data_IF_560411224531
#
_entry.id   IF_560411224531
#
_cell.length_a   1.000
_cell.length_b   1.000
_cell.length_c   1.000
_cell.angle_alpha   90.00
_cell.angle_beta   90.00
_cell.angle_gamma   90.00
#
_symmetry.space_group_name_H-M   'P 1'
#
loop_
_entity.id
_entity.type
_entity.pdbx_description
1 polymer ?
#
# COMPACT_ATOMS: atom_id res chain seq x y z
N UNK A 1 -25.45 4.49 -7.39
CA UNK A 1 -26.03 6.31 -8.05
C UNK A 1 -25.18 6.85 -7.23
N UNK A 2 -23.92 7.05 -7.71
CA UNK A 2 -22.68 8.23 -7.38
C UNK A 2 -23.36 9.48 -8.02
N UNK A 3 -23.65 10.52 -6.98
CA UNK A 3 -23.38 11.59 -7.02
C UNK A 3 -22.07 12.32 -6.99
N UNK A 4 -21.79 11.97 -8.53
CA UNK A 4 -20.17 12.75 -8.83
C UNK A 4 -20.24 13.54 -9.64
N UNK A 5 -20.17 15.21 -8.90
CA UNK A 5 -19.52 15.77 -10.06
C UNK A 5 -19.18 15.80 -11.12
N UNK A 6 -18.51 15.19 -11.32
CA UNK A 6 -17.23 14.76 -12.70
C UNK A 6 -19.05 14.27 -13.96
N UNK A 7 -19.86 14.52 -13.24
CA UNK A 7 -20.96 14.11 -14.18
C UNK A 7 -22.12 15.65 -14.16
N UNK A 8 -21.51 16.44 -13.72
CA UNK A 8 -22.53 17.57 -13.59
C UNK A 8 -20.76 18.74 -14.37
N UNK A 9 -19.52 18.68 -14.05
CA UNK A 9 -18.26 19.21 -15.04
C UNK A 9 -17.91 18.31 -15.97
N UNK A 10 -18.31 18.86 -16.99
CA UNK A 10 -17.63 18.30 -18.56
C UNK A 10 -15.92 17.79 -17.98
N UNK A 11 -15.73 16.35 -17.61
CA UNK A 11 -14.23 16.50 -17.91
C UNK A 11 -13.41 16.88 -18.87
N UNK A 12 -14.04 16.92 -20.41
CA UNK A 12 -13.28 17.58 -21.47
C UNK A 12 -12.99 19.02 -21.37
N UNK A 13 -13.90 20.26 -20.46
CA UNK A 13 -14.02 21.24 -20.35
C UNK A 13 -13.16 21.60 -19.10
N UNK A 14 -12.68 20.54 -18.45
CA UNK A 14 -12.43 20.77 -17.04
C UNK A 14 -10.68 20.38 -17.52
N UNK A 15 -10.49 19.66 -18.42
CA UNK A 15 -8.88 19.48 -18.94
C UNK A 15 -8.71 20.35 -20.17
N UNK A 16 -9.49 20.82 -20.84
CA UNK A 16 -9.76 22.26 -22.52
C UNK A 16 -9.16 23.43 -21.39
N UNK A 17 -8.97 23.99 -19.76
CA UNK A 17 -8.68 25.08 -19.36
C UNK A 17 -10.13 25.94 -19.91
N UNK A 18 -11.29 25.68 -19.85
CA UNK A 18 -12.70 26.43 -20.04
C UNK A 18 -13.03 26.77 -18.71
N UNK A 19 -14.03 28.22 -18.59
CA UNK A 19 -14.50 28.39 -17.10
C UNK A 19 -14.91 27.20 -16.22
N UNK A 20 -14.26 27.14 -15.61
CA UNK A 20 -15.42 26.03 -15.01
C UNK A 20 -15.91 26.74 -13.05
N UNK A 21 -16.69 26.05 -13.31
CA UNK A 21 -17.70 26.47 -11.97
C UNK A 21 -17.04 25.97 -10.71
N UNK A 22 -16.10 26.91 -10.45
CA UNK A 22 -15.32 27.10 -9.02
C UNK A 22 -17.03 26.72 -7.76
N UNK A 23 -17.28 27.43 -7.97
CA UNK A 23 -18.56 27.25 -6.61
C UNK A 23 -18.97 25.34 -6.86
N UNK A 24 -19.44 25.21 -7.75
CA UNK A 24 -19.85 23.64 -8.12
C UNK A 24 -18.27 22.54 -6.85
N UNK A 25 -17.44 23.03 -7.62
CA UNK A 25 -16.43 21.94 -6.99
C UNK A 25 -15.83 22.52 -5.59
N UNK A 26 -15.77 24.11 -5.16
CA UNK A 26 -15.89 24.36 -3.60
C UNK A 26 -16.82 23.99 -2.65
N UNK A 27 -18.34 23.60 -3.20
CA UNK A 27 -19.21 23.18 -2.52
C UNK A 27 -19.14 21.88 -2.17
N UNK A 28 -18.83 21.20 -3.28
CA UNK A 28 -18.99 19.95 -3.14
C UNK A 28 -17.28 19.23 -2.57
N UNK A 29 -16.48 20.12 -2.63
CA UNK A 29 -15.99 20.03 -1.28
C UNK A 29 -15.54 19.45 -0.06
N UNK A 30 -16.68 20.78 0.16
CA UNK A 30 -17.02 20.99 1.55
C UNK A 30 -18.13 20.14 2.10
N UNK A 31 -19.08 19.42 0.73
CA UNK A 31 -20.15 18.92 1.08
C UNK A 31 -19.18 17.05 1.69
N UNK A 32 -18.01 17.34 1.20
CA UNK A 32 -17.25 15.84 1.54
C UNK A 32 -16.78 16.08 3.32
N UNK A 33 -16.73 16.03 3.84
CA UNK A 33 -16.93 15.82 4.68
C UNK A 33 -15.27 15.26 5.66
N UNK A 34 -15.46 13.94 5.36
CA UNK A 34 -14.67 13.24 5.20
C UNK A 34 -13.20 13.54 4.98
N UNK A 35 -12.89 14.09 4.08
CA UNK A 35 -11.88 14.46 2.74
C UNK A 35 -11.55 15.82 2.96
N UNK A 36 -12.40 16.49 3.41
CA UNK A 36 -11.79 17.79 3.42
C UNK A 36 -11.25 17.86 5.09
N UNK A 37 -11.80 17.25 5.98
CA UNK A 37 -11.02 17.34 7.16
C UNK A 37 -9.71 16.37 6.99
N UNK A 38 -9.73 15.00 6.22
CA UNK A 38 -8.43 14.28 5.75
C UNK A 38 -7.47 15.26 5.46
N UNK A 39 -7.31 16.35 4.56
CA UNK A 39 -6.88 17.00 3.60
C UNK A 39 -6.91 18.72 4.06
N UNK A 40 -7.25 18.84 5.44
CA UNK A 40 -7.20 20.07 5.33
C UNK A 40 -7.97 21.59 4.46
N UNK A 41 -8.64 20.46 3.96
CA UNK A 41 -10.20 21.57 3.15
C UNK A 41 -10.67 22.62 4.35
N UNK A 42 -10.66 23.56 4.14
CA UNK A 42 -11.27 24.79 5.14
C UNK A 42 -12.52 25.63 4.00
N UNK A 43 -13.18 26.46 4.53
CA UNK A 43 -13.84 27.42 3.74
C UNK A 43 -12.63 28.46 3.33
N UNK A 44 -11.96 28.61 4.21
CA UNK A 44 -10.73 30.02 3.67
C UNK A 44 -10.17 29.30 2.37
N UNK A 45 -9.64 27.96 2.62
CA UNK A 45 -8.49 27.58 1.67
C UNK A 45 -9.05 26.55 0.66
N UNK A 46 -10.55 26.36 0.40
CA UNK A 46 -10.89 25.12 -0.73
C UNK A 46 -10.59 25.97 -2.04
N UNK A 47 -11.03 27.53 -2.26
CA UNK A 47 -10.72 27.66 -3.21
C UNK A 47 -9.61 27.59 -4.21
N UNK A 48 -8.32 27.71 -3.02
CA UNK A 48 -6.76 27.58 -3.78
C UNK A 48 -6.64 25.83 -3.81
N UNK A 49 -6.81 25.34 -2.80
CA UNK A 49 -6.88 23.67 -2.94
C UNK A 49 -7.52 23.42 -3.80
N UNK A 50 -8.39 23.62 -4.04
CA UNK A 50 -9.27 23.06 -5.95
C UNK A 50 -8.28 23.17 -7.24
N UNK A 51 -8.20 24.90 -7.01
CA UNK A 51 -7.55 25.32 -7.95
C UNK A 51 -5.58 24.08 -8.43
N UNK A 52 -5.27 24.53 -6.74
CA UNK A 52 -3.99 23.40 -7.47
C UNK A 52 -3.87 21.85 -7.67
N UNK A 53 -5.83 21.50 -7.01
CA UNK A 53 -5.85 20.20 -7.25
C UNK A 53 -6.16 20.21 -8.65
N UNK A 54 -6.93 20.52 -9.68
CA UNK A 54 -7.44 21.16 -10.99
C UNK A 54 -6.09 20.68 -12.00
N UNK A 55 -5.56 21.82 -11.61
CA UNK A 55 -3.96 21.93 -12.51
C UNK A 55 -3.22 20.62 -12.51
N UNK A 56 -3.03 20.18 -11.31
CA UNK A 56 -2.73 18.85 -11.29
C UNK A 56 -2.80 17.30 -12.34
N UNK A 57 -4.37 17.45 -11.67
CA UNK A 57 -5.35 16.58 -12.49
C UNK A 57 -4.89 17.26 -14.53
N UNK A 58 -4.88 18.24 -15.02
CA UNK A 58 -4.84 18.60 -16.04
C UNK A 58 -3.09 18.09 -16.68
N UNK A 59 -2.09 18.31 -15.76
CA UNK A 59 -1.03 17.71 -15.79
C UNK A 59 -0.88 16.12 -15.84
N UNK A 60 -1.84 15.43 -14.77
CA UNK A 60 -1.33 13.78 -14.66
C UNK A 60 -2.19 13.21 -15.72
N UNK A 61 -3.53 13.45 -15.72
CA UNK A 61 -4.26 12.57 -16.78
C UNK A 61 -4.31 12.32 -18.09
N UNK A 62 -3.29 12.85 -18.68
CA UNK A 62 -2.98 12.34 -19.78
C UNK A 62 -1.88 10.70 -19.74
N UNK A 63 -0.92 11.14 -18.87
CA UNK A 63 -0.51 9.82 -18.59
C UNK A 63 -1.09 9.07 -17.57
N UNK A 64 -1.70 9.49 -16.66
CA UNK A 64 -3.15 8.29 -15.69
C UNK A 64 -4.10 7.68 -16.60
N UNK A 65 -4.45 8.42 -17.64
CA UNK A 65 -4.86 7.49 -19.23
C UNK A 65 -4.24 6.72 -19.64
N UNK A 66 -2.93 6.97 -20.28
CA UNK A 66 -2.45 5.86 -20.43
C UNK A 66 -1.74 5.00 -19.57
N UNK A 67 -2.17 4.97 -18.42
CA UNK A 67 -1.65 3.96 -17.48
C UNK A 67 -2.91 3.01 -17.25
N UNK A 68 -3.81 3.52 -16.77
CA UNK A 68 -5.35 3.19 -16.71
C UNK A 68 -5.38 2.11 -18.15
N UNK A 69 -5.15 2.22 -19.43
CA UNK A 69 -5.52 1.58 -20.49
C UNK A 69 -4.61 0.72 -20.54
N UNK A 70 -3.10 0.89 -20.70
CA UNK A 70 -2.28 -0.04 -21.23
C UNK A 70 -1.90 -0.95 -19.98
N UNK A 71 -1.82 -0.82 -18.81
CA UNK A 71 -0.94 -1.02 -17.92
C UNK A 71 -1.96 -2.35 -16.91
N UNK A 72 -3.25 -1.37 -16.33
CA UNK A 72 -3.87 -1.45 -15.58
C UNK A 72 -5.20 -2.40 -16.39
N UNK A 73 -5.26 -2.00 -17.44
CA UNK A 73 -6.28 -2.58 -18.60
C UNK A 73 -7.67 -2.16 -17.80
N UNK A 74 -8.19 -0.99 -17.07
CA UNK A 74 -9.33 -0.81 -16.43
C UNK A 74 -9.93 0.93 -17.53
N UNK A 75 -11.03 1.02 -17.52
CA UNK A 75 -11.31 2.20 -18.55
C UNK A 75 -11.17 3.43 -17.87
N UNK A 76 -10.43 4.25 -17.85
CA UNK A 76 -10.07 5.52 -16.95
C UNK A 76 -11.06 6.25 -16.20
N UNK A 77 -11.96 6.09 -16.77
CA UNK A 77 -13.81 6.61 -16.19
C UNK A 77 -13.95 6.06 -14.79
N UNK A 78 -13.42 4.48 -14.58
CA UNK A 78 -13.84 4.12 -13.40
C UNK A 78 -12.60 4.61 -12.17
N UNK A 79 -11.51 4.91 -12.47
CA UNK A 79 -11.12 5.40 -11.66
C UNK A 79 -10.85 6.62 -11.55
N UNK A 80 -11.56 7.57 -12.09
CA UNK A 80 -11.06 9.11 -11.89
C UNK A 80 -11.65 9.56 -11.15
N UNK A 81 -12.66 9.02 -10.37
CA UNK A 81 -12.92 9.58 -8.79
C UNK A 81 -11.56 9.44 -7.94
N UNK A 82 -11.55 8.26 -7.69
CA UNK A 82 -10.30 8.05 -6.96
C UNK A 82 -8.95 8.62 -7.22
N UNK A 83 -8.85 9.05 -8.46
CA UNK A 83 -7.69 10.16 -8.49
C UNK A 83 -7.98 11.05 -8.08
N UNK A 84 -9.46 12.05 -8.31
CA UNK A 84 -9.93 13.07 -7.70
C UNK A 84 -9.42 13.28 -6.59
N UNK A 85 -10.09 12.71 -5.25
CA UNK A 85 -10.79 12.16 -4.63
C UNK A 85 -9.61 12.23 -3.33
N UNK A 86 -8.58 10.60 -4.02
CA UNK A 86 -7.30 10.38 -3.23
C UNK A 86 -6.03 10.53 -3.78
N UNK A 87 -5.76 10.18 -5.13
CA UNK A 87 -4.18 10.28 -5.79
C UNK A 87 -3.94 11.29 -5.57
N UNK A 88 -4.45 12.67 -6.10
CA UNK A 88 -4.30 13.89 -6.42
C UNK A 88 -3.61 14.45 -4.86
N UNK A 89 -4.22 14.57 -4.03
CA UNK A 89 -4.02 15.11 -2.63
C UNK A 89 -3.22 14.15 -1.95
N UNK A 90 -3.67 13.13 -1.97
CA UNK A 90 -2.57 12.61 -1.29
C UNK A 90 -0.55 12.63 -2.13
N UNK A 91 -0.82 12.69 -3.15
CA UNK A 91 0.66 13.02 -3.92
C UNK A 91 0.89 14.47 -3.65
N UNK A 92 -0.01 15.03 -3.46
CA UNK A 92 0.69 16.61 -3.03
C UNK A 92 0.70 16.26 -1.48
N UNK A 93 -0.11 15.96 -0.61
CA UNK A 93 0.71 15.48 0.75
C UNK A 93 1.89 15.21 1.48
N UNK A 94 2.37 13.59 0.25
CA UNK A 94 3.41 13.16 0.35
C UNK A 94 4.58 14.06 -0.01
N UNK A 95 4.53 15.38 -1.11
CA UNK A 95 5.41 15.71 -1.32
C UNK A 95 5.65 16.73 -0.56
N UNK A 96 4.24 17.40 -0.16
CA UNK A 96 4.83 18.25 0.99
C UNK A 96 5.60 18.22 2.11
N UNK A 97 5.40 16.63 2.74
CA UNK A 97 5.82 16.12 3.90
C UNK A 97 7.41 15.79 3.67
N UNK A 98 7.78 15.63 2.11
CA UNK A 98 9.11 15.15 1.68
C UNK A 98 9.88 16.38 1.80
N UNK A 99 8.94 17.75 1.15
CA UNK A 99 10.12 18.90 0.76
C UNK A 99 10.18 19.47 2.91
N UNK A 100 9.08 19.60 3.33
CA UNK A 100 9.50 19.85 4.73
C UNK A 100 10.50 18.60 5.86
N UNK A 101 10.64 17.90 5.27
CA UNK A 101 11.50 17.14 6.12
C UNK A 101 12.89 17.35 5.39
N UNK A 102 12.95 17.96 4.46
CA UNK A 102 14.52 17.84 3.72
C UNK A 102 15.31 17.32 3.51
N UNK A 103 14.99 15.91 3.16
CA UNK A 103 15.66 14.59 2.87
C UNK A 103 14.81 13.86 2.34
N UNK A 104 14.98 12.43 1.77
CA UNK A 104 14.40 11.71 1.16
C UNK A 104 13.09 11.25 2.47
N UNK A 105 11.97 10.85 2.07
CA UNK A 105 11.04 10.21 2.89
C UNK A 105 10.59 8.80 2.23
N UNK A 106 10.66 8.24 3.57
CA UNK A 106 10.12 6.87 3.32
C UNK A 106 8.52 6.70 3.54
N UNK A 107 7.36 6.63 2.85
CA UNK A 107 6.34 6.52 3.41
C UNK A 107 6.03 4.85 3.09
N UNK A 108 5.25 4.31 4.47
CA UNK A 108 4.81 3.16 4.29
C UNK A 108 3.82 2.76 4.17
N UNK A 109 2.82 1.81 3.29
CA UNK A 109 1.90 1.19 2.68
C UNK A 109 1.62 0.50 3.30
N UNK A 110 0.45 -0.28 4.11
CA UNK A 110 0.20 -1.29 4.91
C UNK A 110 -1.04 -1.70 4.13
N UNK A 111 -0.92 -3.09 3.87
CA UNK A 111 -2.65 -3.52 3.21
C UNK A 111 -2.51 -4.85 3.25
N UNK A 112 -3.94 -5.53 3.38
CA UNK A 112 -3.94 -6.93 2.88
C UNK A 112 -3.89 -7.10 1.19
N UNK A 113 -3.95 -8.67 0.97
CA UNK A 113 -3.33 -9.29 -0.10
C UNK A 113 -4.93 -8.24 -1.36
N UNK A 114 -5.32 -8.31 -2.40
CA UNK A 114 -5.47 -7.75 -3.07
C UNK A 114 -6.40 -6.01 -2.71
N UNK A 115 -5.79 -5.30 -2.05
CA UNK A 115 -6.27 -3.70 -1.97
C UNK A 115 -5.98 -3.22 -2.90
N UNK A 116 -5.02 -2.98 -3.40
CA UNK A 116 -4.53 -2.18 -4.83
C UNK A 116 -3.25 -1.50 -4.04
N UNK A 117 -2.52 -2.09 -3.14
CA UNK A 117 -1.27 -1.39 -3.14
C UNK A 117 -0.28 -0.84 -4.09
N UNK A 118 0.19 -1.91 -4.81
CA UNK A 118 1.12 -2.09 -6.10
C UNK A 118 0.36 -0.82 -7.16
N UNK A 119 -1.07 -0.95 -7.22
CA UNK A 119 -1.88 -0.10 -8.14
C UNK A 119 -1.33 1.41 -7.54
N UNK A 120 -1.37 1.76 -6.04
CA UNK A 120 -1.41 2.75 -5.72
C UNK A 120 -0.50 3.25 -6.13
N UNK A 121 0.70 2.79 -5.73
CA UNK A 121 1.83 2.60 -5.82
C UNK A 121 2.25 3.76 -7.32
N UNK A 122 2.26 2.45 -8.27
CA UNK A 122 1.87 3.22 -9.98
C UNK A 122 1.41 4.68 -9.92
N UNK A 123 0.10 4.61 -9.37
CA UNK A 123 -0.51 6.22 -10.00
C UNK A 123 0.13 7.19 -8.69
N UNK A 124 0.62 6.68 -7.63
CA UNK A 124 1.38 7.90 -6.51
C UNK A 124 2.65 8.19 -7.14
N UNK A 125 3.40 7.34 -7.84
CA UNK A 125 4.70 7.39 -8.88
C UNK A 125 4.36 8.45 -10.11
N UNK A 126 3.34 8.30 -10.86
CA UNK A 126 3.12 8.64 -11.71
C UNK A 126 2.64 10.56 -10.80
N UNK A 127 2.10 10.85 -10.34
CA UNK A 127 1.27 11.82 -9.76
C UNK A 127 2.59 12.96 -9.06
N UNK A 128 3.71 12.12 -8.52
CA UNK A 128 4.62 12.38 -7.78
C UNK A 128 6.20 12.98 -8.61
N UNK A 129 6.09 12.24 -9.85
CA UNK A 129 6.93 12.67 -11.17
C UNK A 129 6.34 14.12 -11.62
N UNK A 130 5.52 14.00 -11.76
CA UNK A 130 4.32 15.49 -12.16
C UNK A 130 4.68 16.54 -10.84
N UNK A 131 5.03 16.42 -9.92
CA UNK A 131 5.06 17.51 -9.26
C UNK A 131 6.42 17.72 -8.98
N UNK A 132 7.51 16.96 -9.36
CA UNK A 132 8.67 17.31 -9.95
C UNK A 132 9.71 16.35 -8.56
N UNK A 133 9.54 15.53 -8.10
CA UNK A 133 9.84 14.47 -7.41
C UNK A 133 10.20 13.15 -8.04
N UNK A 134 11.59 12.52 -7.86
CA UNK A 134 11.60 10.63 -8.32
C UNK A 134 11.40 10.13 -6.98
N UNK A 135 10.70 9.49 -7.37
CA UNK A 135 9.91 7.96 -6.72
C UNK A 135 10.56 6.49 -6.65
N UNK A 136 10.81 5.81 -6.03
CA UNK A 136 10.79 4.73 -5.81
C UNK A 136 9.60 3.97 -5.26
N UNK A 137 8.90 2.77 -5.94
CA UNK A 137 8.15 1.47 -4.73
C UNK A 137 9.02 0.47 -4.49
N UNK A 138 9.05 0.64 -3.63
CA UNK A 138 10.28 -0.45 -2.67
C UNK A 138 9.02 -1.80 -2.15
N UNK A 139 8.76 -2.76 -2.83
CA UNK A 139 7.93 -3.97 -1.87
C UNK A 139 8.64 -4.98 -0.86
N UNK A 140 7.96 -4.82 -0.10
CA UNK A 140 8.17 -5.64 0.79
C UNK A 140 8.46 -7.18 0.70
N UNK A 141 7.94 -7.75 -0.78
CA UNK A 141 8.13 -9.22 -1.33
C UNK A 141 9.84 -8.83 -2.23
N UNK A 142 10.14 -8.15 -2.85
CA UNK A 142 11.26 -7.49 -3.23
C UNK A 142 12.52 -7.56 -1.79
N UNK A 143 12.55 -7.72 -0.97
CA UNK A 143 13.14 -8.43 0.19
C UNK A 143 13.31 -9.67 0.88
N UNK A 144 12.39 -10.50 -0.40
CA UNK A 144 12.12 -11.90 0.16
C UNK A 144 13.91 -12.63 0.20
N UNK A 145 14.29 -13.65 1.10
CA UNK A 145 15.19 -14.69 0.90
C UNK A 145 15.58 -14.81 0.00
N UNK A 146 16.70 -15.60 -0.76
CA UNK A 146 16.90 -16.11 -1.66
C UNK A 146 16.51 -17.62 -1.55
N UNK A 147 15.92 -18.30 -2.61
CA UNK A 147 15.67 -19.88 -2.44
C UNK A 147 16.81 -20.42 -1.84
N UNK A 148 17.69 -20.45 -2.08
CA UNK A 148 18.78 -21.31 -1.43
C UNK A 148 18.45 -20.84 0.38
N UNK A 149 18.62 -19.74 0.60
CA UNK A 149 18.47 -19.08 2.11
C UNK A 149 16.89 -19.83 2.30
N UNK A 150 15.84 -19.76 1.90
CA UNK A 150 14.97 -20.98 2.52
C UNK A 150 14.52 -21.56 2.44
N UNK A 151 15.61 -22.38 1.49
CA UNK A 151 15.67 -23.91 1.76
C UNK A 151 16.34 -24.01 3.06
N UNK A 152 16.65 -23.27 3.45
CA UNK A 152 17.96 -23.57 4.78
C UNK A 152 16.70 -23.43 5.83
N UNK A 153 15.68 -22.13 6.01
CA UNK A 153 15.43 -21.68 6.64
C UNK A 153 13.89 -22.69 6.66
N UNK A 154 13.80 -23.59 5.89
CA UNK A 154 12.66 -24.10 5.75
C UNK A 154 13.45 -25.92 6.40
N UNK A 155 14.32 -26.15 6.20
CA UNK A 155 15.04 -27.00 7.51
C UNK A 155 14.98 -26.91 8.77
N UNK A 156 15.21 -25.72 9.22
CA UNK A 156 15.17 -24.98 10.84
C UNK A 156 13.36 -24.86 11.17
N UNK A 157 12.78 -24.80 10.14
CA UNK A 157 11.21 -24.30 10.80
C UNK A 157 10.21 -25.00 9.30
N UNK A 158 9.93 -26.22 9.56
CA UNK A 158 9.35 -27.14 8.38
C UNK A 158 8.07 -26.17 8.37
N UNK A 159 7.44 -25.43 9.16
CA UNK A 159 6.45 -24.75 8.87
C UNK A 159 6.43 -23.64 7.52
N UNK A 160 7.29 -22.99 7.62
CA UNK A 160 7.79 -22.01 6.40
C UNK A 160 7.34 -22.71 5.14
N UNK A 161 6.34 -22.93 4.84
CA UNK A 161 6.02 -23.79 3.14
C UNK A 161 6.31 -22.49 2.31
N UNK A 162 5.75 -21.18 2.66
CA UNK A 162 5.57 -20.39 1.37
C UNK A 162 6.42 -19.45 2.24
N UNK A 163 7.01 -18.60 1.28
CA UNK A 163 7.35 -16.79 1.20
C UNK A 163 6.29 -16.23 2.24
N UNK A 164 6.26 -15.36 2.75
CA UNK A 164 5.40 -14.25 3.06
C UNK A 164 5.63 -14.15 4.68
N UNK A 165 5.45 -15.31 5.57
CA UNK A 165 5.46 -14.42 6.99
C UNK A 165 6.66 -13.74 7.43
N UNK A 166 6.48 -13.37 8.71
CA UNK A 166 7.87 -12.67 9.05
C UNK A 166 8.89 -13.64 9.30
N UNK A 167 10.39 -13.45 9.50
CA UNK A 167 10.98 -14.02 8.83
C UNK A 167 11.80 -14.71 7.62
N UNK A 168 11.01 -14.69 6.92
CA UNK A 168 11.45 -15.06 5.78
C UNK A 168 11.77 -13.88 4.00
N UNK A 169 12.17 -12.75 5.04
CA UNK A 169 12.60 -11.45 4.30
C UNK A 169 14.10 -11.46 4.77
N UNK A 170 15.11 -10.72 3.88
CA UNK A 170 16.52 -10.34 4.14
C UNK A 170 16.18 -8.84 4.90
N UNK A 171 16.19 -8.80 6.57
CA UNK A 171 15.91 -7.63 6.79
C UNK A 171 17.00 -6.42 6.71
N UNK A 172 18.88 -7.27 6.80
CA UNK A 172 20.08 -6.36 6.31
C UNK A 172 19.63 -5.59 4.57
N UNK A 173 20.03 -6.41 3.95
CA UNK A 173 19.42 -5.99 2.98
C UNK A 173 18.79 -4.80 2.77
N UNK A 174 17.26 -4.68 3.42
CA UNK A 174 16.41 -3.37 3.22
C UNK A 174 16.78 -2.66 4.48
N UNK A 175 17.41 -2.50 5.11
CA UNK A 175 18.17 -1.87 6.25
C UNK A 175 19.13 -1.00 5.78
N UNK A 176 19.96 -1.57 4.65
CA UNK A 176 21.36 -1.10 4.36
C UNK A 176 20.87 0.12 2.93
N UNK A 177 19.65 -0.29 2.41
CA UNK A 177 19.23 0.26 1.19
C UNK A 177 18.56 1.50 1.86
N UNK A 178 17.72 1.24 2.67
CA UNK A 178 16.65 2.39 3.39
C UNK A 178 18.11 3.69 3.91
N UNK A 179 18.95 2.75 4.32
CA UNK A 179 20.00 4.06 5.27
C UNK A 179 20.93 4.53 3.89
N UNK A 180 21.06 3.95 3.13
CA UNK A 180 21.71 4.43 2.05
C UNK A 180 21.78 5.49 1.22
N UNK A 181 19.99 5.40 0.89
CA UNK A 181 18.88 6.32 0.52
C UNK A 181 18.54 7.83 1.32
N UNK A 182 18.66 7.16 2.79
CA UNK A 182 18.44 8.15 3.55
C UNK A 182 19.70 9.26 3.81
N UNK A 183 20.71 8.72 3.37
CA UNK A 183 22.23 9.57 3.52
C UNK A 183 22.68 10.22 2.34
N UNK A 184 21.49 9.63 1.15
CA UNK A 184 21.96 10.49 0.09
C UNK A 184 23.22 10.05 -0.65
N UNK A 185 23.25 8.55 -0.53
CA UNK A 185 24.51 7.53 -0.68
C UNK A 185 24.08 7.04 -2.25
N UNK A 186 24.36 7.54 -3.61
CA UNK A 186 23.63 7.56 -4.74
C UNK A 186 25.06 6.68 -5.86
N UNK A 187 24.91 6.10 -7.02
CA UNK A 187 23.83 4.97 -6.91
C UNK A 187 23.51 4.01 -5.90
N UNK A 188 21.90 3.65 -5.88
CA UNK A 188 21.50 2.26 -5.09
C UNK A 188 21.04 1.55 -5.82
N UNK A 189 21.31 0.52 -4.82
CA UNK A 189 21.20 -1.07 -5.52
C UNK A 189 19.94 -1.39 -5.51
N UNK A 190 18.81 -1.64 -5.08
CA UNK A 190 17.31 -1.97 -4.96
C UNK A 190 17.37 -3.31 -5.86
N UNK A 191 17.15 -4.57 -4.65
CA UNK A 191 16.63 -5.40 -4.92
C UNK A 191 14.99 -5.80 -5.75
N UNK A 192 14.93 -6.94 -6.11
CA UNK A 192 13.88 -7.54 -7.09
C UNK A 192 13.64 -8.91 -6.54
N UNK A 193 12.64 -9.44 -6.79
CA UNK A 193 12.00 -10.68 -6.29
C UNK A 193 11.05 -11.60 -7.66
N UNK A 194 11.52 -12.49 -8.32
CA UNK A 194 11.17 -12.87 -9.61
C UNK A 194 10.37 -14.04 -8.71
N UNK A 195 8.92 -14.14 -8.39
CA UNK A 195 7.87 -14.93 -7.88
C UNK A 195 7.62 -16.58 -8.62
N UNK A 196 7.93 -16.02 -10.05
CA UNK A 196 7.86 -17.20 -10.57
C UNK A 196 9.32 -18.24 -10.92
N UNK A 197 10.62 -17.34 -10.70
CA UNK A 197 11.75 -18.45 -11.17
C UNK A 197 11.47 -19.63 -10.43
N UNK A 198 12.29 -20.28 -10.68
CA UNK A 198 12.28 -21.90 -10.02
C UNK A 198 10.88 -22.51 -9.33
N UNK A 199 10.19 -22.65 -10.60
CA UNK A 199 8.74 -23.04 -10.86
C UNK A 199 7.94 -22.68 -10.06
N UNK A 200 8.03 -21.20 -9.46
CA UNK A 200 7.06 -20.80 -8.73
C UNK A 200 7.05 -20.62 -7.33
N UNK A 201 8.11 -21.18 -6.86
CA UNK A 201 8.79 -20.70 -5.69
C UNK A 201 9.52 -19.43 -5.41
N UNK A 202 10.84 -19.37 -6.58
CA UNK A 202 10.96 -17.79 -6.82
C UNK A 202 12.07 -17.22 -5.92
N UNK A 203 13.03 -16.53 -6.69
CA UNK A 203 14.00 -15.96 -6.56
C UNK A 203 14.55 -14.55 -6.33
N UNK A 204 15.16 -14.14 -6.00
CA UNK A 204 15.92 -12.69 -6.31
C UNK A 204 16.31 -12.67 -7.91
N UNK A 205 16.10 -11.35 -8.35
CA UNK A 205 16.63 -11.47 -10.06
C UNK A 205 17.48 -10.33 -10.03
N UNK A 206 17.47 -9.87 -11.41
CA UNK A 206 18.78 -8.52 -11.33
C UNK A 206 17.89 -7.73 -10.77
N UNK A 207 19.48 -6.88 -9.94
CA UNK A 207 18.58 -5.60 -9.03
C UNK A 207 18.29 -4.29 -10.17
N UNK A 208 17.53 -3.29 -9.63
CA UNK A 208 17.72 -2.17 -10.00
C UNK A 208 18.49 -1.58 -9.31
N UNK A 209 19.28 -0.80 -10.75
CA UNK A 209 20.38 0.37 -10.20
C UNK A 209 19.66 1.58 -10.22
N UNK A 210 19.60 2.61 -8.98
CA UNK A 210 18.75 4.32 -9.13
C UNK A 210 20.35 5.14 -8.84
N UNK A 211 19.63 5.97 -9.27
CA UNK A 211 20.85 7.26 -9.41
C UNK A 211 20.32 8.36 -8.14
N UNK A 212 19.02 7.81 -8.04
CA UNK A 212 18.56 9.25 -7.15
C UNK A 212 17.05 8.63 -6.85
N UNK A 213 16.72 9.00 -5.35
CA UNK A 213 15.41 8.69 -5.00
C UNK A 213 14.92 9.95 -3.86
N UNK A 214 13.65 10.88 -4.46
CA UNK A 214 13.12 11.71 -3.03
C UNK A 214 12.40 11.49 -2.27
N UNK A 215 11.64 10.42 -2.57
CA UNK A 215 10.43 9.23 -2.11
C UNK A 215 10.38 8.23 -2.55
N UNK A 216 10.45 7.44 -1.23
CA UNK A 216 10.02 5.76 -1.17
C UNK A 216 8.74 5.48 -0.78
N UNK A 217 7.90 4.99 -1.77
CA UNK A 217 6.84 4.10 -1.50
C UNK A 217 7.26 2.78 -1.13
N UNK A 218 7.04 2.40 0.67
CA UNK A 218 7.51 1.39 0.96
C UNK A 218 6.19 0.55 0.96
N UNK A 219 6.18 -0.83 0.15
CA UNK A 219 4.73 -1.16 0.42
C UNK A 219 4.65 -3.00 1.03
N UNK A 220 3.66 -3.23 1.58
CA UNK A 220 3.49 -5.02 2.06
C UNK A 220 2.50 -4.84 2.77
N UNK A 221 2.47 -6.13 2.84
CA UNK A 221 0.92 -6.80 3.50
C UNK A 221 1.38 -6.96 5.40
N UNK A 222 2.32 -6.36 5.77
CA UNK A 222 2.57 -5.95 7.01
C UNK A 222 3.78 -5.11 7.17
N UNK A 223 3.94 -4.33 6.20
CA UNK A 223 4.49 -3.20 6.65
C UNK A 223 4.00 -2.45 7.91
N UNK A 224 4.85 -1.88 8.65
CA UNK A 224 4.90 -1.21 10.33
C UNK A 224 3.93 -1.57 11.51
N UNK A 225 3.70 -3.25 10.81
CA UNK A 225 3.25 -4.24 12.02
C UNK A 225 4.03 -4.42 12.83
N UNK A 226 3.88 -4.38 14.19
CA UNK A 226 4.35 -4.73 15.69
C UNK A 226 4.30 -5.56 16.36
N UNK A 227 5.28 -6.24 16.95
CA UNK A 227 4.96 -7.58 17.74
C UNK A 227 3.74 -7.54 18.95
N UNK A 228 2.76 -7.75 19.28
CA UNK A 228 2.03 -7.89 20.10
C UNK A 228 2.05 -9.00 21.29
N UNK A 229 1.38 -8.66 22.54
CA UNK A 229 1.07 -9.82 23.12
C UNK A 229 1.01 -10.62 23.10
N UNK A 230 1.98 -12.24 23.50
CA UNK A 230 1.76 -13.59 23.03
C UNK A 230 0.37 -13.89 23.86
N UNK A 231 0.07 -13.52 24.58
CA UNK A 231 -1.41 -14.01 24.89
C UNK A 231 -2.47 -13.67 24.49
N UNK A 232 -2.62 -12.65 23.30
CA UNK A 232 -3.90 -12.68 22.31
C UNK A 232 -3.83 -13.96 21.65
N UNK A 233 -2.69 -14.45 21.75
CA UNK A 233 -3.28 -15.92 20.68
C UNK A 233 -3.94 -16.84 21.42
N UNK A 234 -4.30 -17.30 22.70
CA UNK A 234 -4.81 -17.91 23.19
C UNK A 234 -6.12 -18.03 22.74
N UNK A 235 -6.08 -16.69 22.91
CA UNK A 235 -8.41 -17.00 22.62
C UNK A 235 -8.11 -15.86 20.96
N UNK A 236 -7.10 -15.86 19.69
CA UNK A 236 -7.49 -15.84 18.67
C UNK A 236 -8.60 -16.05 17.85
N UNK A 237 -9.13 -15.54 16.80
CA UNK A 237 -9.71 -15.78 15.58
C UNK A 237 -9.36 -17.12 14.63
N UNK A 238 -10.03 -17.51 14.15
CA UNK A 238 -10.03 -18.20 13.00
C UNK A 238 -9.40 -17.38 12.04
N UNK A 239 -8.22 -18.28 11.51
CA UNK A 239 -7.88 -19.64 11.40
C UNK A 239 -7.06 -20.26 12.40
N UNK A 240 -6.67 -19.14 13.39
CA UNK A 240 -5.92 -19.88 14.79
C UNK A 240 -6.39 -20.40 15.67
N UNK A 241 -6.84 -21.75 15.70
CA UNK A 241 -7.62 -22.53 16.38
C UNK A 241 -7.08 -23.55 17.16
N UNK A 242 -5.44 -24.44 16.37
CA UNK A 242 -4.62 -25.45 16.90
C UNK A 242 -3.76 -24.76 18.07
N UNK A 243 -3.51 -25.59 18.80
CA UNK A 243 -2.21 -25.69 19.67
C UNK A 243 -0.69 -25.36 18.38
N UNK A 244 -0.53 -26.29 17.41
CA UNK A 244 0.04 -25.63 16.58
C UNK A 244 0.14 -24.76 15.73
N UNK A 245 -1.19 -23.73 15.76
CA UNK A 245 -1.42 -22.81 14.98
C UNK A 245 -1.22 -21.52 15.46
N UNK A 246 -1.49 -21.76 17.10
CA UNK A 246 -1.32 -20.28 18.07
C UNK A 246 0.24 -20.96 17.79
N UNK A 247 1.14 -22.02 18.62
CA UNK A 247 2.56 -22.17 18.50
C UNK A 247 3.25 -21.41 16.75
N UNK A 248 2.56 -21.85 15.86
CA UNK A 248 2.62 -21.07 14.48
C UNK A 248 2.86 -19.36 14.59
N UNK A 249 1.79 -18.71 15.19
CA UNK A 249 1.38 -17.72 15.48
C UNK A 249 2.09 -16.54 16.46
N UNK A 250 2.67 -17.65 17.46
CA UNK A 250 3.44 -16.98 18.59
C UNK A 250 4.75 -16.77 17.92
N UNK A 251 5.52 -17.60 17.34
CA UNK A 251 6.47 -17.86 16.58
C UNK A 251 6.67 -16.71 15.43
N UNK A 252 5.39 -16.75 15.09
CA UNK A 252 5.89 -15.41 13.80
C UNK A 252 5.45 -14.24 14.12
N UNK A 253 4.95 -13.86 15.53
CA UNK A 253 4.69 -12.22 16.52
C UNK A 253 6.17 -12.67 17.12
N UNK A 254 7.06 -13.03 17.45
CA UNK A 254 8.36 -13.19 17.81
C UNK A 254 9.56 -12.17 17.03
N UNK A 255 8.99 -13.30 15.43
CA UNK A 255 9.90 -12.45 14.33
C UNK A 255 9.67 -11.34 13.47
N UNK A 256 8.36 -10.66 14.28
CA UNK A 256 8.59 -9.34 13.68
C UNK A 256 9.16 -8.72 14.76
N UNK A 257 9.72 -8.82 15.48
CA UNK A 257 10.88 -7.88 16.39
C UNK A 257 12.34 -7.39 15.28
N UNK A 258 12.43 -8.88 14.65
CA UNK A 258 13.53 -8.12 13.70
C UNK A 258 13.35 -6.98 12.75
N UNK A 259 11.80 -6.76 12.10
CA UNK A 259 11.25 -5.74 11.49
C UNK A 259 11.11 -4.44 11.71
N UNK A 260 10.94 -4.50 13.24
CA UNK A 260 11.12 -2.85 13.58
C UNK A 260 11.72 -1.89 13.77
N UNK A 261 13.59 -2.39 13.35
CA UNK A 261 14.53 -1.61 13.20
C UNK A 261 13.95 -1.09 11.39
N UNK A 262 13.28 -1.88 10.36
CA UNK A 262 13.10 -1.22 9.29
C UNK A 262 11.99 -0.30 9.54
N UNK A 263 10.59 -0.49 10.36
CA UNK A 263 9.45 0.41 10.80
C UNK A 263 10.09 2.21 10.95
N UNK A 264 11.11 1.76 11.92
CA UNK A 264 11.53 3.16 12.06
C UNK A 264 12.50 3.89 11.44
N UNK A 265 12.37 3.47 10.03
CA UNK A 265 12.92 4.24 8.60
C UNK A 265 11.72 5.11 8.22
N UNK A 266 10.12 4.58 8.58
CA UNK A 266 9.25 4.51 7.84
C UNK A 266 8.73 6.25 8.63
N UNK A 267 8.75 7.54 7.73
CA UNK A 267 8.40 8.53 8.73
C UNK A 267 6.51 8.85 8.58
N UNK A 268 6.06 8.25 7.75
CA UNK A 268 4.33 8.14 8.05
C UNK A 268 4.04 6.77 7.27
N UNK A 269 2.94 6.47 7.91
CA UNK A 269 2.11 4.58 7.54
C UNK A 269 0.72 5.41 7.02
N UNK A 270 0.32 4.67 5.72
CA UNK A 270 -0.56 4.89 5.06
C UNK A 270 -1.37 3.35 5.36
N UNK A 271 -2.15 2.72 6.37
CA UNK A 271 -2.98 1.80 6.07
C UNK A 271 -4.63 1.51 5.19
N UNK A 272 -4.13 0.63 4.42
CA UNK A 272 -5.66 0.15 3.25
C UNK A 272 -6.34 -0.97 3.98
N UNK A 273 -7.54 -0.53 4.61
CA UNK A 273 -7.68 -1.53 5.69
C UNK A 273 -9.19 -1.74 4.71
N UNK A 274 -9.45 -3.46 4.30
CA UNK A 274 -11.05 -4.01 3.81
C UNK A 274 -11.97 -3.54 5.16
N UNK A 275 -13.00 -3.43 4.51
CA UNK A 275 -13.72 -3.55 5.50
C UNK A 275 -14.15 -4.81 6.07
N UNK A 276 -13.78 -5.54 5.50
CA UNK A 276 -13.81 -7.43 5.85
C UNK A 276 -12.64 -7.74 5.65
N UNK A 277 -11.61 -8.29 6.35
CA UNK A 277 -10.60 -8.29 5.73
C UNK A 277 -10.29 -9.84 5.01
N UNK A 278 -11.79 -10.67 5.19
CA UNK A 278 -11.98 -12.01 4.15
C UNK A 278 -12.53 -11.49 3.08
N UNK A 279 -12.34 -10.54 2.65
CA UNK A 279 -12.84 -9.67 0.90
C UNK A 279 -11.19 -10.42 0.45
N UNK A 280 -9.86 -9.98 1.20
CA UNK A 280 -8.69 -10.64 0.57
C UNK A 280 -8.71 -12.28 -0.18
N UNK A 281 -9.45 -12.84 0.82
CA UNK A 281 -9.52 -14.39 0.10
C UNK A 281 -10.60 -14.02 -1.26
N UNK A 282 -11.67 -12.97 -1.54
CA UNK A 282 -12.51 -13.29 -2.45
C UNK A 282 -11.40 -12.69 -3.76
N UNK A 283 -10.84 -11.32 -3.26
CA UNK A 283 -10.03 -10.55 -4.32
C UNK A 283 -8.59 -11.63 -4.62
N UNK A 284 -8.39 -12.55 -3.98
CA UNK A 284 -7.38 -13.47 -4.15
C UNK A 284 -8.04 -14.64 -5.50
N UNK A 285 -8.99 -14.86 -5.10
CA UNK A 285 -9.72 -15.93 -5.89
C UNK A 285 -9.90 -15.11 -7.20
N UNK A 286 -10.21 -14.07 -7.23
CA UNK A 286 -10.70 -13.58 -8.84
C UNK A 286 -9.61 -12.85 -9.48
N UNK A 287 -8.47 -13.01 -8.72
CA UNK A 287 -6.59 -12.60 -9.45
C UNK A 287 -6.15 -13.71 -10.16
N UNK A 288 -6.63 -15.07 -9.30
CA UNK A 288 -6.45 -16.14 -9.73
C UNK A 288 -6.94 -16.47 -10.71
N UNK A 289 -8.10 -16.46 -11.11
CA UNK A 289 -8.88 -17.01 -11.75
C UNK A 289 -8.92 -16.18 -13.15
N UNK A 290 -8.52 -14.88 -12.89
CA UNK A 290 -8.47 -13.69 -13.98
C UNK A 290 -7.07 -14.45 -15.12
N UNK A 291 -6.19 -14.82 -14.13
CA UNK A 291 -4.72 -15.07 -14.61
C UNK A 291 -4.58 -16.61 -15.17
N UNK A 292 -5.63 -17.71 -14.73
CA UNK A 292 -5.91 -18.81 -15.45
C UNK A 292 -6.62 -18.63 -16.81
N UNK A 293 -7.39 -17.90 -16.40
CA UNK A 293 -8.42 -17.42 -18.00
C UNK A 293 -7.58 -16.59 -19.26
N UNK A 294 -6.30 -15.90 -18.49
CA UNK A 294 -5.25 -15.61 -19.32
C UNK A 294 -3.82 -16.53 -19.83
N UNK A 295 -4.25 -17.88 -19.57
CA UNK A 295 -3.65 -18.58 -19.72
C UNK A 295 -2.23 -19.70 -19.20
N UNK A 296 -2.23 -18.70 -18.23
CA UNK A 296 -1.41 -19.02 -16.79
C UNK A 296 -1.76 -20.30 -15.87
N UNK A 297 -0.49 -20.98 -15.54
CA UNK A 297 -0.87 -22.01 -14.57
C UNK A 297 -1.51 -21.15 -12.92
N UNK A 298 -2.11 -21.97 -12.34
CA UNK A 298 -2.47 -20.63 -11.08
C UNK A 298 -2.98 -22.30 -10.22
N UNK A 299 -3.16 -21.43 -8.53
CA UNK A 299 -3.89 -22.52 -7.36
C UNK A 299 -5.85 -22.44 -8.34
N UNK A 300 -6.10 -24.16 -7.52
CA UNK A 300 -7.25 -24.04 -7.34
C UNK A 300 -7.70 -23.22 -6.15
N UNK A 301 -9.07 -23.17 -6.02
CA UNK A 301 -10.05 -22.67 -4.93
C UNK A 301 -9.37 -23.27 -3.78
N UNK A 302 -9.45 -24.01 -3.37
CA UNK A 302 -9.18 -25.00 -2.19
C UNK A 302 -7.22 -24.72 -1.68
N UNK A 303 -6.51 -24.55 -2.78
CA UNK A 303 -5.05 -24.00 -2.46
C UNK A 303 -4.80 -22.66 -2.23
N UNK A 304 -5.68 -21.75 -2.83
CA UNK A 304 -6.10 -20.39 -2.34
C UNK A 304 -6.25 -20.44 -1.30
N UNK A 305 -7.44 -20.82 -0.84
CA UNK A 305 -8.17 -20.65 0.50
C UNK A 305 -7.04 -21.20 1.39
N UNK A 306 -6.31 -22.37 1.81
CA UNK A 306 -4.85 -22.46 2.51
C UNK A 306 -4.02 -21.81 2.16
N UNK A 307 -4.09 -21.28 1.06
CA UNK A 307 -2.91 -20.13 1.20
C UNK A 307 -3.00 -18.60 1.80
N UNK A 308 -4.46 -18.19 2.04
CA UNK A 308 -4.55 -17.23 2.24
C UNK A 308 -4.94 -17.24 3.59
N UNK A 309 -5.26 -18.18 4.20
CA UNK A 309 -5.25 -19.13 5.39
C UNK A 309 -4.46 -19.16 6.32
N UNK A 310 -3.36 -19.67 5.40
CA UNK A 310 -1.87 -19.50 5.95
C UNK A 310 -0.83 -18.35 6.35
N UNK A 311 -1.41 -17.13 5.63
CA UNK A 311 -1.38 -15.58 5.91
C UNK A 311 -2.00 -15.43 7.17
N UNK A 312 -2.93 -15.69 7.35
CA UNK A 312 -4.24 -15.22 8.78
C UNK A 312 -3.57 -16.35 9.95
N UNK A 313 -3.11 -16.92 9.42
CA UNK A 313 -2.45 -17.93 10.51
C UNK A 313 -1.06 -17.33 10.75
N UNK A 314 -0.22 -16.51 10.18
CA UNK A 314 1.10 -16.03 10.85
C UNK A 314 0.42 -15.45 11.31
N UNK A 315 -0.05 -14.11 10.91
CA UNK A 315 -0.76 -12.89 11.11
C UNK A 315 -1.77 -12.40 11.17
N UNK A 316 -2.90 -12.92 11.67
CA UNK A 316 -4.28 -12.47 12.11
C UNK A 316 -4.63 -11.03 12.00
N UNK A 317 -5.38 -10.21 10.58
CA UNK A 317 -5.65 -9.19 10.51
C UNK A 317 -6.18 -8.24 11.62
N UNK A 318 -7.34 -9.20 11.99
CA UNK A 318 -7.98 -8.09 13.44
C UNK A 318 -6.62 -8.27 14.85
N UNK A 319 -5.95 -8.47 14.97
CA UNK A 319 -4.97 -8.74 15.90
C UNK A 319 -4.19 -8.06 15.30
N UNK A 320 -3.73 -7.74 14.50
CA UNK A 320 -2.90 -6.59 13.81
C UNK A 320 -2.86 -5.19 13.45
N UNK A 321 -3.86 -5.15 12.87
CA UNK A 321 -4.47 -4.16 11.87
C UNK A 321 -5.21 -3.04 13.01
N UNK A 322 -5.91 -3.15 13.48
CA UNK A 322 -6.94 -3.17 14.50
C UNK A 322 -5.67 -2.10 15.92
N UNK A 323 -5.09 -2.71 16.58
CA UNK A 323 -4.41 -2.07 17.43
C UNK A 323 -3.41 -1.01 16.73
N UNK A 324 -2.74 -1.38 15.02
CA UNK A 324 -1.91 -0.21 14.51
C UNK A 324 -2.78 0.84 14.55
N UNK A 325 -3.95 0.88 14.11
CA UNK A 325 -4.89 2.20 13.86
C UNK A 325 -5.45 2.46 14.87
N UNK A 326 -5.79 2.27 16.28
CA UNK A 326 -6.00 2.66 17.15
C UNK A 326 -4.72 3.49 18.31
N UNK A 327 -3.76 2.72 17.78
CA UNK A 327 -2.60 2.91 19.02
C UNK A 327 -1.38 2.81 17.64
N UNK A 328 -1.43 3.74 17.19
CA UNK A 328 0.16 3.44 16.64
C UNK A 328 1.56 4.33 17.14
N UNK A 329 2.72 3.54 17.23
CA UNK A 329 3.50 4.45 18.05
C UNK A 329 3.80 6.07 17.39
N UNK A 330 4.80 6.31 18.58
CA UNK A 330 4.86 8.07 18.01
C UNK A 330 6.13 8.25 16.81
N UNK A 331 7.10 6.64 17.09
CA UNK A 331 7.78 6.33 15.91
C UNK A 331 7.19 5.66 14.86
N UNK A 332 6.23 5.97 14.42
CA UNK A 332 5.33 5.21 13.75
C UNK A 332 4.20 5.79 12.95
N UNK A 333 3.90 6.69 12.77
CA UNK A 333 2.68 7.70 12.81
C UNK A 333 1.67 7.12 12.03
N UNK A 334 0.43 6.63 11.90
CA UNK A 334 -0.48 6.43 10.99
C UNK A 334 -1.46 7.46 10.66
N UNK A 335 -0.75 8.32 9.54
CA UNK A 335 -1.39 9.21 8.55
C UNK A 335 -2.99 8.87 7.96
N UNK A 336 -3.24 8.33 7.90
CA UNK A 336 -4.29 8.11 6.84
C UNK A 336 -4.70 6.48 6.99
N UNK A 337 -5.81 5.88 6.77
CA UNK A 337 -6.52 4.77 6.73
C UNK A 337 -7.67 5.01 5.58
N UNK A 338 -7.31 4.19 4.95
CA UNK A 338 -8.18 4.32 3.79
C UNK A 338 -9.04 2.88 3.66
N UNK A 339 -10.32 2.89 3.87
CA UNK A 339 -11.21 2.07 4.14
C UNK A 339 -11.32 1.55 2.30
N UNK A 340 -11.48 -0.03 2.49
CA UNK A 340 -11.82 -0.21 0.80
C UNK A 340 -12.98 -1.59 0.98
N UNK A 341 -13.99 -1.21 0.21
CA UNK A 341 -15.23 -2.08 0.66
C UNK A 341 -15.15 -2.91 -0.39
N UNK A 342 -15.86 -4.28 -0.37
CA UNK A 342 -15.85 -5.86 -1.16
C UNK A 342 -15.82 -5.30 -2.66
N UNK A 343 -16.38 -4.17 -3.50
CA UNK A 343 -16.53 -3.85 -4.52
C UNK A 343 -15.02 -2.90 -5.39
N UNK A 344 -14.09 -2.45 -4.17
CA UNK A 344 -12.44 -2.03 -3.92
C UNK A 344 -13.26 -0.31 -3.59
N UNK A 345 -14.57 0.10 -3.96
CA UNK A 345 -14.70 1.21 -3.84
C UNK A 345 -14.47 1.42 -1.97
N UNK A 346 -13.74 3.42 -2.46
CA UNK A 346 -13.09 3.79 -1.18
C UNK A 346 -13.94 4.65 -0.36
N UNK A 347 -14.05 4.33 1.32
CA UNK A 347 -14.46 5.62 2.53
C UNK A 347 -13.35 5.47 3.10
N UNK A 348 -13.41 6.91 3.85
CA UNK A 348 -12.49 7.17 4.39
C UNK A 348 -12.59 7.15 5.72
N UNK A 349 -11.89 7.06 6.78
CA UNK A 349 -11.65 6.18 8.46
C UNK A 349 -11.11 7.66 8.92
N UNK A 350 -12.15 8.40 9.64
CA UNK A 350 -10.86 9.26 10.68
C UNK A 350 -9.95 8.19 11.50
N UNK A 351 -8.68 8.81 11.02
CA UNK A 351 -7.55 7.89 12.03
C UNK A 351 -7.65 9.09 13.47
N UNK A 352 -7.43 8.62 14.53
CA UNK A 352 -7.56 9.58 15.75
C UNK A 352 -6.75 10.75 15.69
N UNK A 353 -6.86 11.68 15.26
CA UNK A 353 -5.75 13.09 15.67
C UNK A 353 -5.52 12.77 17.63
N UNK A 354 -3.95 12.50 17.45
CA UNK A 354 -3.58 12.52 18.38
C UNK A 354 -3.55 14.30 19.61
N UNK A 355 -4.12 14.70 20.60
CA UNK A 355 -3.57 15.35 21.41
C UNK A 355 -2.17 15.64 21.59
#
# INVERSE_FOLDING_TARGET
>A
MSNSWLSQVSLASLLAGERVDWQVLAQEAREWEAGAKLFGITPENVNQVMEERLSLLRCVFPDFKQLCENNLQVPTQTMLQALWDLWLPLGAKIASSRKSLGRAMIQGILGPQGTGKTTMCQILNLVLRHLGYSSLSLSLDDLYKTHSDRLKLREQDPRLIWRGPPGTHDIHLGLGLLDQILQNKFPVTVPRFDKSALFGMGDRTTPEIIDQVDIVLFEGWFVGVLPIDPERFTNAPPPIITPEDQAFARHRNQQLADYVPLWEKIDSLIILKPTDYRFSLKWRKEAEHKMIAGGCSGMNDTQIEEFVKYFWRSLHPELFMEPLIKSSPKSLPVDLVIEIKEDHSLSYGGGVTGQ
#
